data_IF_022978473603
#
_entry.id   IF_022978473603
#
_cell.length_a   1.000
_cell.length_b   1.000
_cell.length_c   1.000
_cell.angle_alpha   90.00
_cell.angle_beta   90.00
_cell.angle_gamma   90.00
#
_symmetry.space_group_name_H-M   'P 1'
#
loop_
_entity.id
_entity.type
_entity.pdbx_description
1 polymer ?
#
# COMPACT_ATOMS: atom_id res chain seq x y z
N UNK A 1 -65.92 20.82 -4.27
CA UNK A 1 -67.47 20.42 -4.28
C UNK A 1 -67.29 19.46 -5.47
N UNK A 2 -67.52 18.01 -5.01
CA UNK A 2 -67.97 16.84 -5.56
C UNK A 2 -68.45 16.61 -6.69
N UNK A 3 -68.57 15.11 -7.12
CA UNK A 3 -69.17 14.25 -6.60
C UNK A 3 -68.31 12.92 -6.88
N UNK A 4 -67.74 11.97 -6.71
CA UNK A 4 -68.19 10.79 -5.66
C UNK A 4 -68.80 9.62 -7.03
N UNK A 5 -68.18 8.44 -7.43
CA UNK A 5 -69.11 7.27 -7.48
C UNK A 5 -68.27 6.12 -7.02
N UNK A 6 -68.44 5.67 -5.90
CA UNK A 6 -68.02 4.06 -5.94
C UNK A 6 -68.38 3.03 -6.64
N UNK A 7 -67.66 1.89 -6.78
CA UNK A 7 -67.99 0.45 -6.53
C UNK A 7 -67.01 -0.56 -5.87
N UNK A 8 -67.36 -1.16 -5.11
CA UNK A 8 -66.45 -2.29 -4.19
C UNK A 8 -66.96 -3.78 -4.53
N UNK A 9 -66.20 -4.63 -3.75
CA UNK A 9 -65.97 -6.66 -3.93
C UNK A 9 -64.93 -6.67 -4.79
N UNK A 10 -64.04 -7.70 -4.50
CA UNK A 10 -64.53 -8.77 -3.18
C UNK A 10 -63.46 -9.52 -3.51
N UNK A 11 -63.56 -10.03 -2.10
CA UNK A 11 -62.13 -11.12 -1.39
C UNK A 11 -62.15 -12.31 -1.97
N UNK A 12 -60.95 -12.90 -2.41
CA UNK A 12 -61.05 -14.80 -2.24
C UNK A 12 -59.24 -14.40 -2.13
N UNK A 13 -59.31 -15.92 -0.93
CA UNK A 13 -58.24 -16.27 -0.45
C UNK A 13 -57.79 -17.48 -0.50
N UNK A 14 -56.15 -17.13 -0.61
CA UNK A 14 -55.23 -18.61 -0.11
C UNK A 14 -55.01 -19.73 -0.60
N UNK A 15 -54.11 -20.28 -1.36
CA UNK A 15 -53.39 -21.69 -0.81
C UNK A 15 -51.72 -21.68 -1.01
N UNK A 16 -51.60 -22.36 -0.07
CA UNK A 16 -50.38 -22.67 0.30
C UNK A 16 -48.79 -22.69 0.01
N UNK A 17 -47.87 -22.59 0.56
CA UNK A 17 -46.67 -22.61 0.07
C UNK A 17 -46.00 -23.89 -0.38
N UNK A 18 -44.76 -23.82 -1.19
CA UNK A 18 -44.57 -24.81 -1.65
C UNK A 18 -43.28 -25.01 -1.01
N UNK A 19 -42.74 -26.12 -0.41
CA UNK A 19 -41.71 -26.95 0.06
C UNK A 19 -40.18 -27.25 -0.85
N UNK A 20 -39.32 -26.47 -0.23
CA UNK A 20 -38.26 -26.91 -1.02
C UNK A 20 -37.57 -28.50 -0.51
N UNK A 21 -37.38 -28.82 -1.32
CA UNK A 21 -36.55 -30.33 -1.94
C UNK A 21 -34.68 -29.87 -1.27
N UNK A 22 -34.44 -31.04 0.00
CA UNK A 22 -33.01 -30.89 -0.29
C UNK A 22 -31.61 -31.36 -1.57
N UNK A 23 -31.13 -30.70 -1.98
CA UNK A 23 -30.53 -31.15 -2.07
C UNK A 23 -28.70 -31.69 -1.66
N UNK A 24 -28.62 -32.69 -1.60
CA UNK A 24 -27.28 -33.10 -1.38
C UNK A 24 -26.48 -33.08 -2.02
N UNK A 25 -25.57 -31.69 -2.04
CA UNK A 25 -24.34 -31.86 -2.50
C UNK A 25 -23.01 -31.94 -1.26
N UNK A 26 -22.77 -33.44 -0.89
CA UNK A 26 -21.61 -33.67 0.10
C UNK A 26 -20.34 -33.61 -1.09
N UNK A 27 -19.08 -32.47 -0.90
CA UNK A 27 -18.30 -32.71 -1.72
C UNK A 27 -17.20 -33.64 -0.83
N UNK A 28 -16.41 -34.37 -1.69
CA UNK A 28 -15.31 -35.24 -1.51
C UNK A 28 -13.86 -34.40 -0.90
N UNK A 29 -13.67 -35.15 0.03
CA UNK A 29 -12.48 -34.53 0.99
C UNK A 29 -11.47 -34.52 -0.03
N UNK A 30 -10.55 -33.48 0.46
CA UNK A 30 -9.16 -33.24 -0.43
C UNK A 30 -8.18 -34.56 -0.27
N UNK A 31 -7.79 -35.57 -1.33
CA UNK A 31 -6.68 -36.08 -1.22
C UNK A 31 -4.91 -35.42 -1.64
N UNK A 32 -4.00 -35.79 -0.35
CA UNK A 32 -2.87 -35.80 -0.88
C UNK A 32 -2.35 -35.08 -1.25
N UNK A 33 -0.99 -34.28 -0.83
CA UNK A 33 0.21 -33.44 -1.24
C UNK A 33 1.05 -34.74 -2.54
N UNK A 34 1.51 -33.64 -3.85
CA UNK A 34 2.88 -34.34 -4.20
C UNK A 34 3.93 -33.34 -3.48
N UNK A 35 4.88 -33.77 -3.23
CA UNK A 35 6.08 -33.45 -2.74
C UNK A 35 7.09 -32.75 -4.15
N UNK A 36 7.35 -31.82 -3.57
CA UNK A 36 8.70 -30.70 -4.44
C UNK A 36 9.74 -31.19 -4.73
N UNK A 37 9.71 -31.46 -6.17
CA UNK A 37 10.86 -32.24 -7.27
C UNK A 37 11.73 -30.84 -7.33
N UNK A 38 12.24 -29.74 -6.80
CA UNK A 38 13.59 -29.48 -7.34
C UNK A 38 15.03 -30.43 -7.54
N UNK A 39 15.15 -30.13 -9.30
CA UNK A 39 17.09 -29.48 -8.92
C UNK A 39 17.31 -28.47 -8.18
N UNK A 40 18.37 -28.66 -7.77
CA UNK A 40 19.32 -27.05 -7.36
C UNK A 40 20.39 -27.28 -8.66
N UNK A 41 20.27 -26.28 -9.29
CA UNK A 41 21.62 -26.23 -10.07
C UNK A 41 22.13 -24.60 -9.58
N UNK A 42 23.50 -24.99 -9.23
CA UNK A 42 24.53 -23.79 -8.51
C UNK A 42 24.90 -23.01 -9.45
N UNK A 43 25.94 -22.20 -9.49
CA UNK A 43 25.92 -21.49 -10.71
C UNK A 43 27.63 -21.73 -10.76
N UNK A 44 28.30 -22.14 -12.21
CA UNK A 44 29.23 -22.20 -12.74
C UNK A 44 30.45 -21.04 -12.58
N UNK A 45 31.11 -21.41 -11.54
CA UNK A 45 32.47 -20.60 -11.15
C UNK A 45 33.18 -20.60 -12.21
N UNK A 46 33.77 -19.34 -12.73
CA UNK A 46 34.66 -19.20 -13.89
C UNK A 46 35.78 -20.14 -14.05
N UNK A 47 35.99 -20.22 -14.78
CA UNK A 47 37.30 -20.88 -15.28
C UNK A 47 38.03 -19.88 -16.07
N UNK A 48 39.28 -19.29 -15.13
CA UNK A 48 40.28 -18.74 -15.93
C UNK A 48 41.37 -19.32 -16.03
N UNK A 49 41.37 -19.70 -17.82
CA UNK A 49 42.92 -19.84 -18.46
C UNK A 49 43.86 -19.08 -18.45
N UNK A 50 44.85 -19.05 -17.03
CA UNK A 50 45.73 -18.45 -17.89
C UNK A 50 47.03 -19.53 -18.57
N UNK A 51 47.15 -19.21 -19.42
CA UNK A 51 48.46 -19.44 -20.32
C UNK A 51 49.40 -18.89 -19.95
N UNK A 52 50.55 -19.94 -19.08
CA UNK A 52 51.50 -19.87 -18.80
C UNK A 52 52.35 -20.45 -20.49
N UNK A 53 53.11 -19.67 -20.89
CA UNK A 53 53.89 -19.93 -21.62
C UNK A 53 55.20 -20.51 -21.56
N UNK A 54 55.14 -21.66 -22.02
CA UNK A 54 56.28 -22.91 -21.66
C UNK A 54 57.25 -22.56 -22.80
N UNK A 55 58.95 -22.14 -22.80
CA UNK A 55 59.74 -21.63 -23.92
C UNK A 55 60.17 -23.03 -24.18
N UNK A 56 60.17 -23.37 -25.23
CA UNK A 56 60.86 -24.11 -26.17
C UNK A 56 60.70 -25.72 -26.11
N UNK A 57 60.05 -26.04 -27.57
CA UNK A 57 60.37 -26.79 -28.62
C UNK A 57 60.21 -26.49 -29.77
N UNK A 58 61.44 -26.31 -30.24
CA UNK A 58 61.39 -25.99 -31.73
C UNK A 58 61.26 -27.38 -32.70
N UNK A 59 60.45 -26.93 -33.48
CA UNK A 59 59.79 -27.94 -34.86
C UNK A 59 60.32 -27.05 -35.75
N UNK A 60 60.98 -27.90 -37.11
CA UNK A 60 61.71 -27.39 -37.94
C UNK A 60 61.09 -26.55 -39.25
N UNK A 61 60.90 -25.37 -39.22
CA UNK A 61 60.86 -24.17 -40.39
C UNK A 61 61.87 -25.02 -41.25
N UNK A 62 61.31 -25.52 -42.36
CA UNK A 62 61.65 -25.69 -43.41
C UNK A 62 60.97 -24.34 -44.02
N UNK A 63 61.69 -22.82 -44.33
CA UNK A 63 61.06 -21.76 -44.76
C UNK A 63 61.85 -22.84 -46.59
N UNK A 64 60.42 -22.75 -47.00
CA UNK A 64 60.37 -22.80 -48.88
C UNK A 64 59.46 -21.46 -49.04
N UNK A 65 60.57 -20.89 -49.34
CA UNK A 65 60.11 -19.64 -50.10
C UNK A 65 59.20 -19.80 -51.24
N UNK A 66 57.88 -19.73 -50.57
CA UNK A 66 57.08 -20.43 -52.07
C UNK A 66 56.05 -18.44 -52.22
N UNK A 67 57.13 -18.39 -53.46
CA UNK A 67 57.08 -16.93 -54.35
C UNK A 67 55.68 -17.54 -55.15
N UNK A 68 54.60 -15.96 -54.80
CA UNK A 68 53.61 -17.03 -55.61
C UNK A 68 52.04 -17.48 -55.06
N UNK A 69 50.80 -16.38 -54.80
CA UNK A 69 50.10 -17.15 -53.84
C UNK A 69 49.38 -18.26 -54.67
N UNK A 70 49.18 -19.14 -53.41
CA UNK A 70 48.21 -20.68 -53.45
C UNK A 70 47.12 -20.19 -54.16
N UNK A 71 46.34 -18.85 -53.94
CA UNK A 71 45.25 -18.75 -55.05
C UNK A 71 45.38 -18.71 -56.24
N UNK A 72 46.65 -18.71 -57.11
CA UNK A 72 46.61 -19.04 -58.08
C UNK A 72 46.24 -20.10 -58.76
N UNK A 73 46.13 -21.69 -58.20
CA UNK A 73 46.05 -22.43 -58.50
C UNK A 73 44.70 -22.89 -58.39
N UNK A 74 43.72 -22.12 -57.29
CA UNK A 74 42.15 -22.80 -57.17
C UNK A 74 41.76 -21.35 -58.66
N UNK A 75 41.33 -22.78 -59.29
CA UNK A 75 40.38 -21.56 -60.83
C UNK A 75 39.08 -21.36 -60.09
N UNK A 76 38.85 -19.92 -59.03
CA UNK A 76 37.23 -19.09 -59.29
C UNK A 76 36.67 -18.94 -60.21
N UNK A 77 35.90 -18.46 -60.89
CA UNK A 77 35.24 -17.72 -61.66
C UNK A 77 35.57 -16.29 -61.88
N UNK A 78 36.37 -15.87 -63.34
CA UNK A 78 36.89 -14.68 -63.33
C UNK A 78 36.04 -13.42 -62.10
N UNK A 79 34.45 -13.10 -62.14
CA UNK A 79 33.65 -12.35 -61.51
C UNK A 79 33.87 -11.89 -59.99
N UNK A 80 34.63 -13.39 -59.38
CA UNK A 80 34.83 -13.51 -58.03
C UNK A 80 36.27 -13.30 -58.27
N UNK A 81 37.38 -13.02 -58.96
CA UNK A 81 38.55 -13.17 -58.55
C UNK A 81 39.07 -11.99 -57.86
N UNK A 82 38.70 -10.42 -58.17
CA UNK A 82 38.99 -9.49 -56.90
C UNK A 82 38.39 -9.66 -55.68
N UNK A 83 37.22 -10.17 -55.30
CA UNK A 83 36.39 -10.76 -53.99
C UNK A 83 37.50 -11.46 -53.13
N UNK A 84 37.93 -12.99 -54.37
CA UNK A 84 38.65 -13.87 -53.49
C UNK A 84 40.02 -13.27 -53.19
N UNK A 85 40.71 -12.13 -53.84
CA UNK A 85 41.70 -11.16 -53.38
C UNK A 85 41.52 -10.34 -51.99
N UNK A 86 40.43 -9.91 -51.78
CA UNK A 86 40.48 -8.59 -50.96
C UNK A 86 40.00 -9.89 -49.87
N UNK A 87 39.14 -10.99 -49.72
CA UNK A 87 38.90 -11.50 -48.72
C UNK A 87 40.19 -12.44 -48.33
N UNK A 88 41.27 -12.43 -49.03
CA UNK A 88 42.49 -13.09 -49.14
C UNK A 88 43.53 -12.30 -47.90
N UNK A 89 43.57 -10.95 -48.85
CA UNK A 89 44.34 -10.06 -47.98
C UNK A 89 43.61 -9.48 -46.54
N UNK A 90 42.41 -9.64 -46.37
CA UNK A 90 41.67 -9.12 -45.15
C UNK A 90 41.43 -10.09 -43.76
N UNK A 91 41.45 -11.82 -44.48
CA UNK A 91 41.14 -12.81 -43.96
C UNK A 91 42.30 -13.78 -44.11
N UNK A 92 43.54 -13.64 -44.96
CA UNK A 92 44.31 -15.25 -45.67
C UNK A 92 43.46 -16.01 -46.30
N UNK A 93 44.53 -17.14 -46.18
CA UNK A 93 43.92 -18.79 -46.79
C UNK A 93 42.58 -18.76 -46.02
N UNK A 94 41.59 -18.52 -46.85
CA UNK A 94 40.32 -19.28 -45.72
C UNK A 94 39.98 -20.73 -45.86
N UNK A 95 40.54 -21.43 -47.10
CA UNK A 95 40.42 -22.68 -47.37
C UNK A 95 41.48 -24.06 -46.98
N UNK A 96 42.31 -22.99 -45.94
CA UNK A 96 43.59 -23.79 -45.77
C UNK A 96 43.77 -25.39 -45.26
N UNK A 97 42.53 -25.13 -44.44
CA UNK A 97 42.39 -25.85 -43.29
C UNK A 97 41.12 -27.25 -43.39
N UNK A 98 40.65 -26.38 -44.78
CA UNK A 98 39.19 -27.13 -45.70
C UNK A 98 39.51 -28.84 -45.92
N UNK A 99 38.18 -29.56 -45.43
CA UNK A 99 38.00 -31.06 -45.69
C UNK A 99 38.37 -31.46 -47.55
N UNK A 100 37.93 -30.68 -48.18
CA UNK A 100 38.07 -30.61 -49.81
C UNK A 100 39.39 -30.06 -50.66
N UNK A 101 39.63 -31.39 -51.78
CA UNK A 101 40.71 -30.51 -51.93
C UNK A 101 40.45 -30.62 -53.54
N UNK A 102 40.86 -29.64 -54.59
CA UNK A 102 40.58 -29.34 -55.93
C UNK A 102 39.20 -28.49 -56.11
N UNK A 103 38.87 -29.30 -57.37
CA UNK A 103 37.60 -27.90 -57.89
C UNK A 103 36.47 -27.91 -56.56
N UNK A 104 36.61 -28.89 -55.49
CA UNK A 104 35.47 -28.64 -54.55
C UNK A 104 35.55 -27.79 -53.61
N UNK A 105 37.10 -27.22 -53.02
CA UNK A 105 37.98 -26.15 -52.60
C UNK A 105 37.37 -25.29 -53.21
N UNK A 106 37.89 -24.97 -54.30
CA UNK A 106 37.29 -23.59 -55.52
C UNK A 106 35.85 -23.50 -55.48
N UNK A 107 34.98 -24.52 -55.46
CA UNK A 107 33.60 -23.84 -55.39
C UNK A 107 33.00 -23.42 -53.36
N UNK A 108 33.74 -24.40 -52.83
CA UNK A 108 33.63 -23.70 -51.77
C UNK A 108 33.93 -21.92 -51.36
N UNK A 109 35.15 -22.02 -51.82
CA UNK A 109 35.81 -20.77 -52.10
C UNK A 109 35.12 -19.26 -52.68
N UNK A 110 33.98 -19.71 -53.72
CA UNK A 110 33.58 -19.18 -55.01
C UNK A 110 31.61 -18.80 -53.80
N UNK A 111 31.48 -19.76 -53.42
CA UNK A 111 30.25 -19.60 -52.76
C UNK A 111 30.65 -18.74 -51.34
N UNK A 112 31.73 -18.39 -50.65
CA UNK A 112 32.07 -17.56 -50.06
C UNK A 112 31.73 -16.24 -50.23
N UNK A 113 32.86 -16.21 -51.53
CA UNK A 113 32.49 -14.84 -52.42
C UNK A 113 31.63 -14.46 -52.88
N UNK A 114 30.55 -15.51 -53.32
CA UNK A 114 29.33 -15.01 -53.70
C UNK A 114 28.28 -14.81 -52.71
N UNK A 115 28.38 -15.42 -51.59
CA UNK A 115 27.90 -14.39 -50.29
C UNK A 115 28.47 -13.30 -50.04
N UNK A 116 29.39 -13.02 -49.98
CA UNK A 116 30.47 -11.65 -49.50
C UNK A 116 30.04 -10.82 -50.50
N UNK A 117 30.07 -11.00 -51.88
CA UNK A 117 29.34 -9.98 -53.16
C UNK A 117 27.69 -9.69 -52.85
N UNK A 118 26.95 -10.58 -52.27
CA UNK A 118 25.75 -10.27 -52.34
C UNK A 118 25.34 -9.60 -50.83
N UNK A 119 26.30 -9.56 -49.98
CA UNK A 119 26.26 -8.38 -48.76
C UNK A 119 26.65 -7.04 -49.10
N UNK A 120 27.71 -7.06 -49.67
CA UNK A 120 27.94 -6.14 -50.04
C UNK A 120 27.89 -5.23 -51.15
N UNK A 121 26.64 -5.54 -52.25
CA UNK A 121 25.31 -5.23 -52.75
C UNK A 121 24.19 -4.52 -52.39
N UNK A 122 23.80 -6.01 -51.15
CA UNK A 122 22.62 -5.17 -50.54
C UNK A 122 22.49 -4.43 -49.74
N UNK A 123 21.44 -3.95 -49.57
CA UNK A 123 21.14 -3.00 -48.25
C UNK A 123 20.02 -3.24 -47.26
N UNK A 124 20.32 -3.10 -46.44
CA UNK A 124 19.51 -3.84 -44.85
C UNK A 124 18.14 -3.26 -45.31
N UNK A 125 17.51 -2.57 -45.69
CA UNK A 125 15.95 -2.14 -46.30
C UNK A 125 15.45 -3.37 -47.05
N UNK A 126 16.56 -4.13 -48.11
CA UNK A 126 15.92 -4.49 -48.75
C UNK A 126 16.20 -6.35 -48.27
N UNK A 127 17.37 -6.50 -47.60
CA UNK A 127 17.28 -7.82 -47.30
C UNK A 127 16.39 -8.55 -46.30
N UNK A 128 15.53 -9.98 -46.61
CA UNK A 128 14.66 -10.54 -45.64
C UNK A 128 15.41 -11.26 -44.43
N UNK A 129 14.72 -11.60 -43.43
CA UNK A 129 15.31 -12.32 -42.99
C UNK A 129 15.17 -14.00 -42.98
N UNK A 130 13.95 -13.98 -43.88
CA UNK A 130 14.14 -15.40 -44.49
C UNK A 130 15.22 -15.55 -45.28
N UNK A 131 15.82 -14.66 -46.30
CA UNK A 131 17.27 -14.54 -46.87
C UNK A 131 18.37 -14.74 -46.08
N UNK A 132 18.76 -14.24 -44.79
CA UNK A 132 19.66 -14.08 -43.96
C UNK A 132 20.07 -15.47 -43.01
N UNK A 133 18.58 -15.74 -42.99
CA UNK A 133 18.89 -17.56 -42.57
C UNK A 133 19.37 -18.52 -43.38
N UNK A 134 18.88 -18.51 -44.82
CA UNK A 134 19.67 -19.63 -45.67
C UNK A 134 20.81 -19.19 -45.56
N UNK A 135 21.55 -17.84 -45.87
CA UNK A 135 22.60 -17.29 -45.94
C UNK A 135 23.50 -18.03 -44.91
N UNK A 136 22.96 -18.11 -43.51
CA UNK A 136 23.44 -18.46 -42.19
C UNK A 136 23.77 -19.74 -42.34
N UNK A 137 22.66 -20.65 -42.35
CA UNK A 137 23.12 -22.22 -43.01
C UNK A 137 23.74 -22.03 -44.27
N UNK A 138 23.91 -21.66 -45.11
CA UNK A 138 25.10 -21.90 -46.18
C UNK A 138 26.51 -21.30 -45.64
N UNK A 139 26.90 -20.56 -44.75
CA UNK A 139 28.01 -19.96 -44.31
C UNK A 139 28.39 -21.49 -42.75
N UNK A 140 27.48 -21.73 -42.31
CA UNK A 140 27.26 -22.81 -41.13
C UNK A 140 27.52 -23.94 -41.92
N UNK A 141 27.23 -24.37 -42.84
CA UNK A 141 27.88 -25.75 -43.82
C UNK A 141 29.37 -25.60 -44.09
N UNK A 142 29.72 -23.97 -44.29
CA UNK A 142 31.08 -23.80 -45.12
C UNK A 142 31.98 -24.19 -43.66
N UNK A 143 31.40 -23.79 -42.42
CA UNK A 143 32.20 -23.48 -41.31
C UNK A 143 32.45 -25.09 -40.68
N UNK A 144 31.39 -25.79 -41.29
CA UNK A 144 31.79 -27.45 -40.96
C UNK A 144 32.23 -28.65 -41.89
N UNK A 145 32.89 -27.35 -43.02
CA UNK A 145 33.97 -27.69 -44.29
C UNK A 145 34.84 -27.29 -44.05
N UNK A 146 35.18 -26.83 -42.53
CA UNK A 146 36.62 -26.42 -41.92
C UNK A 146 36.87 -25.11 -42.58
N UNK A 147 36.47 -24.40 -43.37
CA UNK A 147 36.95 -23.07 -43.84
C UNK A 147 36.95 -22.14 -42.57
N UNK A 148 37.57 -21.16 -43.30
CA UNK A 148 37.56 -19.75 -41.99
C UNK A 148 36.79 -18.86 -42.24
N UNK A 149 35.63 -19.02 -41.69
CA UNK A 149 34.77 -18.00 -42.22
C UNK A 149 34.03 -17.55 -41.15
N UNK A 150 34.27 -17.35 -39.70
CA UNK A 150 33.68 -17.19 -38.27
C UNK A 150 33.67 -15.73 -38.76
N UNK A 151 34.09 -15.08 -39.24
CA UNK A 151 33.79 -13.63 -39.62
C UNK A 151 32.71 -13.34 -40.26
N UNK A 152 32.72 -14.28 -41.11
CA UNK A 152 30.98 -13.74 -41.65
C UNK A 152 30.09 -14.23 -41.31
N UNK A 153 30.06 -15.57 -40.48
CA UNK A 153 29.31 -15.97 -39.63
C UNK A 153 29.06 -14.96 -38.59
N UNK A 154 29.54 -14.44 -37.94
CA UNK A 154 29.18 -13.53 -36.60
C UNK A 154 28.94 -12.25 -37.63
N UNK A 155 29.24 -11.95 -38.48
CA UNK A 155 28.95 -10.75 -39.00
C UNK A 155 26.82 -11.09 -40.13
N UNK A 156 26.96 -12.54 -40.12
CA UNK A 156 25.29 -12.38 -40.46
C UNK A 156 24.83 -12.16 -39.43
N UNK A 157 25.29 -13.08 -37.78
CA UNK A 157 24.13 -12.77 -36.98
C UNK A 157 23.94 -11.74 -36.58
N UNK A 158 25.31 -10.38 -36.39
CA UNK A 158 25.47 -9.26 -36.41
C UNK A 158 23.74 -8.04 -36.93
N UNK A 159 23.83 -8.36 -38.44
CA UNK A 159 22.64 -8.43 -39.43
C UNK A 159 21.73 -8.75 -39.07
N UNK A 160 21.41 -9.61 -38.95
CA UNK A 160 20.13 -10.96 -38.45
C UNK A 160 19.61 -10.04 -37.26
N UNK A 161 20.30 -10.28 -36.20
CA UNK A 161 19.65 -9.63 -34.68
C UNK A 161 18.98 -8.06 -34.96
N UNK A 162 20.12 -7.54 -35.60
CA UNK A 162 19.65 -5.88 -36.11
C UNK A 162 18.36 -5.94 -37.06
N UNK A 163 18.32 -7.06 -37.76
CA UNK A 163 16.65 -7.24 -38.74
C UNK A 163 15.71 -7.58 -38.05
N UNK A 164 15.84 -8.33 -36.75
CA UNK A 164 14.90 -9.27 -35.80
C UNK A 164 14.26 -7.19 -35.47
N UNK A 165 15.19 -6.78 -34.49
CA UNK A 165 15.08 -5.44 -33.97
C UNK A 165 14.51 -4.52 -34.60
N UNK A 166 13.85 -4.49 -36.24
CA UNK A 166 13.05 -3.59 -37.02
C UNK A 166 11.69 -4.24 -36.98
N UNK A 167 11.66 -5.62 -36.88
CA UNK A 167 10.38 -6.22 -36.71
C UNK A 167 9.51 -6.20 -35.36
N UNK A 168 10.55 -6.25 -34.41
CA UNK A 168 10.42 -6.02 -33.10
C UNK A 168 9.97 -4.61 -33.03
N UNK A 169 9.97 -3.42 -33.75
CA UNK A 169 9.75 -2.15 -33.51
C UNK A 169 8.30 -1.74 -33.21
N UNK A 170 7.81 -2.56 -34.36
CA UNK A 170 5.94 -2.00 -34.80
C UNK A 170 5.76 -2.84 -33.63
N UNK A 171 5.61 -3.83 -33.26
CA UNK A 171 5.41 -4.38 -31.98
C UNK A 171 5.42 -3.69 -30.71
N UNK A 172 6.86 -3.14 -30.46
CA UNK A 172 6.66 -2.26 -29.35
C UNK A 172 6.14 -0.71 -29.83
N UNK A 173 5.96 -0.25 -30.82
CA UNK A 173 5.09 0.60 -30.81
C UNK A 173 3.64 0.29 -30.45
N UNK A 174 3.06 -0.55 -30.92
CA UNK A 174 1.66 -0.98 -30.38
C UNK A 174 1.64 -1.49 -28.68
N UNK A 175 2.13 -1.54 -28.00
CA UNK A 175 2.46 -2.42 -27.06
C UNK A 175 3.08 -0.96 -25.90
N UNK A 176 3.85 0.14 -26.37
CA UNK A 176 3.64 1.54 -26.05
C UNK A 176 2.39 1.98 -25.64
N UNK A 177 2.07 1.67 -26.72
CA UNK A 177 0.29 3.03 -26.99
C UNK A 177 -0.47 2.04 -25.79
N UNK A 178 -0.71 0.92 -26.25
CA UNK A 178 -1.24 0.16 -24.90
C UNK A 178 -1.18 0.32 -23.42
N UNK A 179 0.32 0.04 -22.94
CA UNK A 179 0.65 0.86 -22.08
C UNK A 179 0.24 1.95 -21.62
N UNK A 180 0.48 3.14 -22.69
CA UNK A 180 0.08 4.75 -22.11
C UNK A 180 -1.32 4.20 -22.20
N UNK A 181 -2.50 4.16 -22.62
CA UNK A 181 -3.48 4.11 -22.35
C UNK A 181 -4.20 3.21 -21.18
N UNK A 182 -3.30 2.26 -20.71
CA UNK A 182 -3.49 1.81 -19.41
C UNK A 182 -3.20 2.77 -18.01
N UNK A 183 -1.74 3.41 -18.67
CA UNK A 183 -1.53 4.46 -17.56
C UNK A 183 -2.50 5.48 -17.43
N UNK A 184 -3.07 6.25 -18.56
CA UNK A 184 -4.32 7.00 -18.29
C UNK A 184 -5.68 6.52 -17.73
N UNK A 185 -5.82 5.35 -17.56
CA UNK A 185 -6.68 4.86 -17.42
C UNK A 185 -7.00 4.61 -15.74
N UNK A 186 -5.60 4.00 -15.65
CA UNK A 186 -5.13 4.00 -13.97
C UNK A 186 -5.31 5.03 -13.17
N UNK A 187 -4.76 6.53 -14.10
CA UNK A 187 -4.32 8.08 -13.66
C UNK A 187 -6.21 8.44 -13.21
N UNK A 188 -6.61 8.32 -14.27
CA UNK A 188 -8.24 8.52 -13.83
C UNK A 188 -8.94 7.65 -12.75
N UNK A 189 -8.88 6.45 -12.42
CA UNK A 189 -9.65 5.07 -11.94
C UNK A 189 -8.70 5.93 -10.21
N UNK A 190 -7.51 6.18 -10.12
CA UNK A 190 -6.55 7.13 -9.35
C UNK A 190 -7.42 8.18 -8.47
N UNK A 191 -7.49 8.99 -9.83
CA UNK A 191 -8.30 10.31 -9.20
C UNK A 191 -9.34 10.47 -9.05
N UNK A 192 -10.54 9.55 -9.34
CA UNK A 192 -11.94 9.07 -8.87
C UNK A 192 -11.65 9.04 -7.61
N UNK A 193 -10.81 7.57 -7.45
CA UNK A 193 -10.80 7.17 -5.68
C UNK A 193 -10.67 8.02 -4.98
N UNK A 194 -9.79 8.84 -5.35
CA UNK A 194 -8.86 9.93 -4.07
C UNK A 194 -10.58 10.92 -3.65
N UNK A 195 -11.22 11.10 -4.78
CA UNK A 195 -12.25 11.81 -4.91
C UNK A 195 -13.64 11.42 -3.55
N UNK A 196 -13.47 10.33 -3.23
CA UNK A 196 -14.01 9.48 -2.46
C UNK A 196 -13.51 9.46 -0.73
N UNK A 197 -12.17 9.41 -0.45
CA UNK A 197 -11.84 9.71 0.47
C UNK A 197 -12.31 11.16 1.34
N UNK A 198 -11.82 12.29 0.65
CA UNK A 198 -12.72 12.91 1.57
C UNK A 198 -13.94 13.22 1.67
N UNK A 199 -14.79 12.76 1.19
CA UNK A 199 -16.17 12.43 1.25
C UNK A 199 -16.66 11.72 2.61
N UNK A 200 -16.02 10.29 2.98
CA UNK A 200 -16.04 9.60 3.61
C UNK A 200 -15.76 9.97 5.17
N UNK A 201 -14.37 10.75 4.87
CA UNK A 201 -13.64 11.51 6.17
C UNK A 201 -14.26 12.28 6.69
N UNK A 202 -15.18 13.19 5.64
CA UNK A 202 -16.21 13.98 5.99
C UNK A 202 -17.68 13.97 6.76
N UNK A 203 -17.88 12.35 6.41
CA UNK A 203 -19.01 11.42 7.17
C UNK A 203 -18.46 11.17 8.42
N UNK A 204 -17.53 10.48 8.57
CA UNK A 204 -16.89 10.39 9.47
C UNK A 204 -16.87 11.07 10.79
N UNK A 205 -16.21 12.43 10.08
CA UNK A 205 -16.18 13.48 11.25
C UNK A 205 -17.68 13.77 12.22
N UNK A 206 -18.58 14.22 10.78
CA UNK A 206 -19.55 14.97 11.28
C UNK A 206 -19.92 13.57 12.45
N UNK A 207 -20.06 12.27 12.01
CA UNK A 207 -20.96 10.89 13.09
C UNK A 207 -20.46 11.41 14.74
N UNK A 208 -19.23 11.79 14.55
CA UNK A 208 -17.64 11.37 15.67
C UNK A 208 -18.82 12.62 16.56
N UNK A 209 -18.81 14.26 15.53
CA UNK A 209 -19.07 15.07 16.58
C UNK A 209 -20.66 15.29 16.75
N UNK A 210 -21.36 14.25 16.07
CA UNK A 210 -22.86 14.12 16.40
C UNK A 210 -22.86 12.98 17.89
N UNK A 211 -21.84 12.26 18.29
CA UNK A 211 -21.70 11.32 19.93
C UNK A 211 -20.87 12.52 20.55
N UNK A 212 -20.28 13.28 20.06
CA UNK A 212 -19.57 14.52 21.44
C UNK A 212 -20.91 15.32 21.80
N UNK A 213 -21.59 16.07 20.76
CA UNK A 213 -22.70 16.74 20.90
C UNK A 213 -23.68 15.62 21.52
N UNK A 214 -24.44 14.92 21.34
CA UNK A 214 -25.49 13.84 22.22
C UNK A 214 -24.63 13.68 23.69
N UNK A 215 -23.59 13.50 24.15
CA UNK A 215 -22.72 13.31 25.33
C UNK A 215 -23.16 15.04 26.14
N UNK A 216 -22.44 15.70 25.64
CA UNK A 216 -22.39 17.23 26.31
C UNK A 216 -24.09 17.82 26.78
N UNK A 217 -24.80 17.50 25.45
CA UNK A 217 -26.30 17.83 25.73
C UNK A 217 -27.00 17.27 26.82
N UNK A 218 -26.76 15.73 26.82
CA UNK A 218 -26.94 14.95 28.26
C UNK A 218 -26.50 15.37 29.47
N UNK A 219 -25.56 15.70 29.65
CA UNK A 219 -24.51 16.30 30.58
C UNK A 219 -24.83 17.60 31.39
N UNK A 220 -25.39 18.76 30.32
CA UNK A 220 -25.40 20.07 30.27
C UNK A 220 -27.33 20.12 31.34
N UNK A 221 -27.66 19.13 30.55
CA UNK A 221 -29.38 19.02 31.37
C UNK A 221 -29.80 18.19 32.36
N UNK A 222 -28.72 17.49 32.85
CA UNK A 222 -28.98 17.10 34.49
C UNK A 222 -28.22 17.92 34.97
N UNK A 223 -26.68 19.07 34.52
CA UNK A 223 -26.02 20.01 35.45
C UNK A 223 -27.52 20.69 36.30
N UNK A 224 -28.16 21.23 34.64
CA UNK A 224 -29.02 22.09 35.08
C UNK A 224 -30.24 21.73 35.78
N UNK A 225 -30.92 20.93 35.97
CA UNK A 225 -31.47 19.84 36.97
C UNK A 225 -30.95 19.70 38.25
N UNK A 226 -29.59 19.54 38.46
CA UNK A 226 -29.49 19.00 39.88
C UNK A 226 -28.84 20.66 40.36
N UNK A 227 -28.65 21.86 39.78
CA UNK A 227 -27.97 23.39 40.02
C UNK A 227 -29.37 23.77 40.41
N UNK A 228 -30.82 23.62 39.86
CA UNK A 228 -31.97 23.86 40.28
C UNK A 228 -32.26 23.73 41.47
N UNK A 229 -31.83 22.31 42.05
CA UNK A 229 -32.05 22.06 43.63
C UNK A 229 -31.27 22.62 44.48
N UNK A 230 -30.33 23.49 44.25
CA UNK A 230 -29.38 23.77 45.20
C UNK A 230 -29.28 25.44 45.27
N UNK A 231 -29.25 25.92 44.31
CA UNK A 231 -29.09 27.71 44.88
C UNK A 231 -30.53 28.10 45.59
N UNK A 232 -30.16 28.63 46.23
CA UNK A 232 -30.95 29.92 46.67
C UNK A 232 -29.93 30.43 47.59
N UNK A 233 -29.74 31.72 47.25
CA UNK A 233 -28.61 32.41 47.69
C UNK A 233 -26.98 32.91 47.13
N UNK A 234 -26.78 33.98 46.61
CA UNK A 234 -25.09 34.17 45.93
C UNK A 234 -24.80 35.08 47.03
N UNK A 235 -23.16 34.95 47.64
CA UNK A 235 -22.75 36.02 47.92
C UNK A 235 -21.85 35.81 49.04
N UNK A 236 -20.55 35.99 49.02
CA UNK A 236 -19.13 36.17 50.13
C UNK A 236 -18.00 35.21 49.46
N UNK A 237 -16.85 36.08 49.34
CA UNK A 237 -15.39 35.55 48.86
C UNK A 237 -14.66 35.99 50.09
N UNK A 238 -14.00 34.78 50.81
CA UNK A 238 -12.55 35.03 51.54
C UNK A 238 -11.63 34.31 51.50
N UNK A 239 -10.17 35.18 51.30
CA UNK A 239 -9.23 34.63 51.63
C UNK A 239 -8.50 34.48 53.11
N UNK A 240 -8.04 32.94 53.01
CA UNK A 240 -7.68 32.66 54.10
C UNK A 240 -6.18 33.26 55.01
N UNK A 241 -5.57 32.81 56.20
CA UNK A 241 -4.19 32.08 56.83
C UNK A 241 -4.48 32.26 58.67
N UNK A 242 -5.00 30.60 58.01
CA UNK A 242 -4.54 30.15 59.51
C UNK A 242 -4.94 30.11 60.76
N UNK A 243 -5.89 30.84 61.35
CA UNK A 243 -6.62 31.69 62.44
C UNK A 243 -7.52 30.59 62.96
N UNK A 244 -8.09 30.30 63.97
CA UNK A 244 -9.51 29.77 64.00
C UNK A 244 -10.51 30.69 64.72
N UNK A 245 -11.44 30.75 63.45
CA UNK A 245 -12.58 32.35 64.13
C UNK A 245 -13.33 31.38 65.14
N UNK A 246 -14.77 31.67 65.29
CA UNK A 246 -15.36 31.54 65.98
C UNK A 246 -17.07 32.07 65.18
N UNK A 247 -17.39 31.17 64.40
CA UNK A 247 -18.84 30.75 63.97
C UNK A 247 -19.93 30.36 64.52
N UNK A 248 -20.86 30.69 64.52
CA UNK A 248 -22.15 30.18 65.38
C UNK A 248 -21.97 29.76 67.17
N UNK A 249 -20.97 30.32 67.86
CA UNK A 249 -20.58 29.64 69.07
C UNK A 249 -19.76 28.32 68.87
N UNK A 250 -19.13 27.94 67.83
CA UNK A 250 -17.85 26.82 67.36
C UNK A 250 -16.55 27.66 66.81
N UNK A 251 -15.31 27.00 67.18
CA UNK A 251 -14.34 27.61 66.84
C UNK A 251 -13.77 27.01 65.75
N UNK A 252 -13.92 27.15 64.69
CA UNK A 252 -13.73 26.23 63.55
C UNK A 252 -12.82 26.90 62.66
N UNK A 253 -11.62 26.33 61.61
CA UNK A 253 -10.66 27.23 60.76
C UNK A 253 -11.51 27.96 60.17
N UNK A 254 -10.46 29.55 60.28
CA UNK A 254 -11.04 30.46 59.01
C UNK A 254 -11.58 30.21 57.78
N UNK A 255 -10.92 29.06 56.76
CA UNK A 255 -11.37 29.23 55.69
C UNK A 255 -12.50 28.01 55.90
N UNK A 256 -13.14 28.03 56.83
CA UNK A 256 -14.76 27.33 56.88
C UNK A 256 -15.28 28.31 57.48
N UNK A 257 -15.22 29.03 57.55
CA UNK A 257 -16.00 30.07 58.54
C UNK A 257 -17.15 30.80 57.49
N UNK A 258 -16.58 30.97 56.66
CA UNK A 258 -17.85 31.60 55.23
C UNK A 258 -18.54 30.73 55.27
N UNK A 259 -18.08 29.00 55.02
CA UNK A 259 -19.08 27.74 55.02
C UNK A 259 -20.15 27.65 55.96
N UNK A 260 -19.19 27.72 57.25
CA UNK A 260 -20.17 27.44 58.55
C UNK A 260 -21.17 28.37 58.12
N UNK A 261 -21.26 29.79 58.53
CA UNK A 261 -22.14 30.42 58.71
C UNK A 261 -23.13 30.47 57.47
N UNK A 262 -23.03 30.04 56.45
CA UNK A 262 -23.81 30.17 55.07
C UNK A 262 -24.59 28.83 55.82
N UNK A 263 -24.13 27.63 55.69
CA UNK A 263 -24.81 26.38 56.73
C UNK A 263 -25.61 26.74 57.55
N UNK A 264 -25.31 27.87 58.91
CA UNK A 264 -26.06 28.15 60.08
C UNK A 264 -27.14 28.70 59.42
N UNK A 265 -27.40 29.86 58.51
CA UNK A 265 -28.16 30.75 58.00
C UNK A 265 -29.40 30.01 57.67
N UNK A 266 -29.05 28.55 56.69
CA UNK A 266 -29.59 28.06 55.94
C UNK A 266 -30.54 26.60 56.60
N UNK A 267 -29.59 25.90 57.58
CA UNK A 267 -29.66 25.01 57.92
C UNK A 267 -29.89 24.81 59.45
N UNK A 268 -29.53 26.09 60.13
CA UNK A 268 -29.53 25.93 61.76
C UNK A 268 -28.36 25.39 62.00
N UNK A 269 -28.53 25.01 63.22
CA UNK A 269 -27.15 24.00 63.83
C UNK A 269 -27.20 22.71 63.46
N UNK A 270 -27.21 21.96 62.35
CA UNK A 270 -26.70 21.23 61.71
C UNK A 270 -25.96 20.39 62.85
N UNK A 271 -25.11 20.75 63.87
CA UNK A 271 -23.93 19.57 64.56
C UNK A 271 -25.18 19.62 66.38
N UNK A 272 -25.92 20.19 66.34
CA UNK A 272 -26.87 20.39 68.02
C UNK A 272 -26.99 18.82 68.49
N UNK A 273 -27.79 17.75 67.43
CA UNK A 273 -27.87 16.14 67.48
C UNK A 273 -26.30 15.52 67.68
N UNK A 274 -25.75 15.92 67.71
CA UNK A 274 -24.64 15.27 66.97
C UNK A 274 -24.07 14.58 68.09
N UNK A 275 -24.04 13.06 68.00
CA UNK A 275 -23.68 11.67 68.98
C UNK A 275 -22.03 12.43 69.72
N UNK A 276 -21.25 13.16 69.05
CA UNK A 276 -19.76 13.51 69.56
C UNK A 276 -20.11 14.61 70.29
N UNK A 277 -19.19 15.17 71.21
CA UNK A 277 -19.33 16.46 71.84
C UNK A 277 -17.73 16.81 71.91
N UNK A 278 -17.29 18.39 72.24
CA UNK A 278 -16.22 18.88 72.56
C UNK A 278 -16.17 18.96 71.13
N UNK A 279 -14.21 18.65 71.07
CA UNK A 279 -13.22 18.52 69.84
C UNK A 279 -14.33 18.11 68.35
N UNK A 280 -14.48 16.70 69.04
CA UNK A 280 -15.06 16.08 67.87
C UNK A 280 -16.16 16.40 67.17
N UNK A 281 -16.91 17.51 67.93
CA UNK A 281 -17.82 17.56 67.21
C UNK A 281 -17.75 19.14 66.21
N UNK A 282 -17.15 19.31 66.45
CA UNK A 282 -16.07 20.90 65.78
C UNK A 282 -15.72 20.49 64.31
N UNK A 283 -14.70 19.13 64.56
CA UNK A 283 -14.32 18.73 63.50
C UNK A 283 -15.49 18.33 62.05
N UNK A 284 -15.65 17.37 62.87
CA UNK A 284 -17.66 17.21 61.88
C UNK A 284 -18.05 18.13 61.18
N UNK A 285 -18.36 19.33 61.96
CA UNK A 285 -18.32 20.30 61.39
C UNK A 285 -18.08 20.95 60.02
N UNK A 286 -16.09 21.25 60.29
CA UNK A 286 -15.86 21.63 59.81
C UNK A 286 -15.40 20.68 57.83
N UNK A 287 -16.02 19.05 58.71
CA UNK A 287 -15.97 18.14 57.66
C UNK A 287 -17.18 18.37 56.54
N UNK A 288 -18.17 18.92 57.15
CA UNK A 288 -19.53 19.15 56.53
C UNK A 288 -19.47 20.50 56.04
N UNK A 289 -18.53 21.48 56.25
CA UNK A 289 -18.17 22.71 55.00
C UNK A 289 -17.06 22.57 54.28
N UNK A 290 -16.03 21.40 54.30
CA UNK A 290 -15.55 20.89 53.38
C UNK A 290 -16.39 20.02 52.53
N UNK A 291 -17.26 19.82 52.27
CA UNK A 291 -18.40 18.75 51.89
C UNK A 291 -19.31 20.36 50.87
N UNK A 292 -19.38 21.31 51.45
CA UNK A 292 -20.28 22.39 51.34
C UNK A 292 -19.56 22.93 50.05
N UNK A 293 -18.26 22.98 50.58
CA UNK A 293 -17.55 23.74 49.79
C UNK A 293 -17.07 23.10 48.33
N UNK A 294 -16.77 21.46 48.47
CA UNK A 294 -16.39 21.24 47.60
C UNK A 294 -17.76 20.75 46.79
N UNK A 295 -18.85 20.81 47.02
CA UNK A 295 -20.21 20.50 46.22
C UNK A 295 -20.20 21.81 45.37
N UNK A 296 -20.09 22.84 46.17
CA UNK A 296 -20.99 24.00 45.64
C UNK A 296 -19.85 24.69 44.38
N UNK A 297 -18.46 23.67 44.02
CA UNK A 297 -17.67 23.83 43.18
C UNK A 297 -17.66 22.83 41.85
N UNK A 298 -18.32 21.55 41.95
CA UNK A 298 -18.54 20.49 41.35
C UNK A 298 -19.04 20.55 40.24
N UNK A 299 -18.72 20.65 39.12
CA UNK A 299 -19.09 19.95 37.85
C UNK A 299 -19.56 18.69 37.50
N UNK A 300 -20.37 18.21 37.04
CA UNK A 300 -20.50 17.14 36.76
C UNK A 300 -19.55 16.39 35.68
N UNK A 301 -19.16 17.35 34.92
CA UNK A 301 -18.39 17.55 33.70
C UNK A 301 -16.87 16.54 34.04
N UNK A 302 -16.04 17.34 35.15
CA UNK A 302 -14.92 17.61 35.72
C UNK A 302 -14.47 16.65 36.85
N UNK A 303 -15.75 15.95 37.62
CA UNK A 303 -15.28 15.31 38.82
C UNK A 303 -15.28 13.99 38.21
N UNK A 304 -14.60 12.80 38.89
CA UNK A 304 -14.77 11.72 37.97
C UNK A 304 -15.76 10.70 39.23
N UNK A 305 -15.90 9.36 38.57
CA UNK A 305 -17.20 8.68 39.40
C UNK A 305 -16.48 8.22 40.54
N UNK A 306 -15.54 8.06 41.60
CA UNK A 306 -14.47 7.61 42.18
C UNK A 306 -14.71 9.18 43.20
N UNK A 307 -14.56 9.98 42.68
CA UNK A 307 -14.38 11.47 43.73
C UNK A 307 -15.52 11.72 44.44
N UNK A 308 -17.21 11.44 43.15
CA UNK A 308 -18.18 11.48 43.77
C UNK A 308 -18.97 10.54 44.80
N UNK A 309 -18.60 8.93 44.86
CA UNK A 309 -18.43 7.94 45.37
C UNK A 309 -17.37 8.54 47.12
N UNK A 310 -16.65 8.79 46.60
CA UNK A 310 -15.62 9.30 48.41
C UNK A 310 -16.28 10.40 48.68
N UNK A 311 -17.03 11.15 48.05
CA UNK A 311 -17.98 12.67 48.88
C UNK A 311 -19.49 12.34 49.58
N UNK A 312 -19.88 10.97 48.31
CA UNK A 312 -21.07 10.66 49.19
C UNK A 312 -20.86 9.65 50.31
N UNK A 313 -19.81 8.83 50.03
CA UNK A 313 -19.64 8.00 51.63
C UNK A 313 -19.27 9.33 53.06
N UNK A 314 -18.33 10.41 52.82
CA UNK A 314 -18.22 11.19 53.74
C UNK A 314 -19.53 11.99 54.24
N UNK A 315 -20.40 12.01 53.38
CA UNK A 315 -22.31 13.02 53.86
C UNK A 315 -22.24 11.35 54.72
N UNK A 316 -22.57 10.42 54.34
CA UNK A 316 -23.09 8.89 54.89
C UNK A 316 -22.78 9.25 56.32
N UNK A 317 -21.16 9.22 55.98
CA UNK A 317 -20.74 8.68 57.69
C UNK A 317 -21.13 10.11 59.29
N UNK A 318 -21.04 11.28 58.53
CA UNK A 318 -21.71 12.39 58.69
C UNK A 318 -23.11 12.20 59.25
N UNK A 319 -24.08 11.34 58.26
CA UNK A 319 -25.52 11.07 59.02
C UNK A 319 -25.19 10.34 60.17
N UNK A 320 -24.82 9.29 59.75
CA UNK A 320 -24.34 7.82 61.08
C UNK A 320 -23.85 8.74 61.92
N UNK A 321 -22.93 9.91 62.20
CA UNK A 321 -22.68 10.86 63.68
C UNK A 321 -23.83 11.41 63.97
N UNK A 322 -24.83 11.40 63.52
CA UNK A 322 -26.10 12.09 63.44
C UNK A 322 -26.07 13.60 63.51
N UNK A 323 -24.94 14.14 62.07
CA UNK A 323 -24.92 15.27 61.89
C UNK A 323 -25.89 15.80 60.83
N UNK A 324 -26.74 16.84 60.96
CA UNK A 324 -27.92 17.36 60.15
C UNK A 324 -27.20 17.50 58.39
N UNK A 325 -27.23 16.75 57.58
CA UNK A 325 -26.67 16.69 56.02
C UNK A 325 -27.66 16.27 55.39
N UNK A 326 -28.79 16.41 55.31
CA UNK A 326 -29.98 16.09 54.59
C UNK A 326 -30.35 16.77 53.53
N UNK A 327 -29.91 17.92 53.26
CA UNK A 327 -30.01 19.04 52.53
C UNK A 327 -28.72 18.76 51.39
N UNK A 328 -27.65 18.19 52.01
CA UNK A 328 -27.20 17.72 50.63
C UNK A 328 -26.94 15.99 50.14
N UNK A 329 -27.45 15.47 51.10
CA UNK A 329 -27.24 13.95 51.11
C UNK A 329 -28.12 13.34 49.79
N UNK A 330 -29.41 14.18 49.90
CA UNK A 330 -29.88 13.86 48.83
C UNK A 330 -29.84 14.14 47.42
N UNK A 331 -28.98 15.51 47.21
CA UNK A 331 -28.34 15.86 45.76
C UNK A 331 -27.00 14.97 45.64
N UNK A 332 -26.53 14.87 46.36
CA UNK A 332 -25.10 14.08 46.13
C UNK A 332 -25.46 12.62 45.94
N UNK A 333 -26.64 12.20 46.30
CA UNK A 333 -26.96 10.71 45.78
C UNK A 333 -27.99 11.19 44.14
N UNK A 334 -28.14 11.86 44.20
CA UNK A 334 -28.72 12.20 43.01
C UNK A 334 -27.89 12.47 41.45
N UNK A 335 -26.65 13.37 42.27
CA UNK A 335 -25.73 13.22 40.96
C UNK A 335 -25.02 11.92 41.12
N UNK A 336 -24.56 10.87 42.12
CA UNK A 336 -24.26 9.82 41.86
C UNK A 336 -24.23 8.88 41.01
N UNK A 337 -26.23 8.87 41.04
CA UNK A 337 -26.96 7.82 40.33
C UNK A 337 -26.94 8.65 39.02
N UNK A 338 -26.66 9.85 38.84
CA UNK A 338 -27.12 10.52 37.60
C UNK A 338 -25.55 10.14 36.81
N UNK A 339 -24.39 10.35 37.20
CA UNK A 339 -23.07 10.26 36.55
C UNK A 339 -23.03 8.91 36.79
N UNK A 340 -23.20 7.63 37.42
CA UNK A 340 -23.21 6.31 37.21
C UNK A 340 -24.44 6.09 36.39
N UNK A 341 -25.11 6.74 36.06
CA UNK A 341 -26.41 6.07 34.95
C UNK A 341 -25.76 6.86 33.75
N UNK A 342 -25.37 8.04 33.21
CA UNK A 342 -24.52 8.50 32.33
C UNK A 342 -23.41 7.54 31.98
N UNK A 343 -22.60 7.00 32.72
CA UNK A 343 -21.54 5.67 32.16
C UNK A 343 -22.19 4.60 32.54
N UNK A 344 -23.88 4.41 32.85
CA UNK A 344 -24.24 2.91 32.20
C UNK A 344 -25.06 2.65 31.38
N UNK A 345 -24.70 1.65 30.96
CA UNK A 345 -25.15 1.23 29.39
C UNK A 345 -26.72 0.73 28.80
N UNK A 346 -27.78 2.01 29.37
CA UNK A 346 -28.73 1.40 28.90
C UNK A 346 -29.90 1.91 28.48
N UNK A 347 -29.75 3.26 28.17
CA UNK A 347 -30.23 4.60 27.29
C UNK A 347 -29.41 5.27 26.01
N UNK A 348 -28.61 5.90 26.63
CA UNK A 348 -27.15 6.61 26.33
C UNK A 348 -26.66 5.48 25.73
N UNK A 349 -26.20 4.37 25.75
CA UNK A 349 -26.00 2.69 25.29
C UNK A 349 -26.86 2.88 23.33
N UNK A 350 -27.92 2.81 23.51
CA UNK A 350 -28.44 2.32 22.30
C UNK A 350 -28.12 3.26 21.32
N UNK A 351 -27.91 4.76 21.62
CA UNK A 351 -27.64 5.66 20.44
C UNK A 351 -26.54 6.01 20.19
N UNK A 352 -25.09 5.54 21.31
CA UNK A 352 -23.77 5.07 21.29
C UNK A 352 -23.41 3.96 20.25
N UNK A 353 -24.11 3.08 20.82
CA UNK A 353 -24.22 1.84 20.30
C UNK A 353 -24.00 1.64 18.78
N UNK A 354 -25.41 2.71 17.87
CA UNK A 354 -25.73 2.66 16.85
C UNK A 354 -24.85 3.62 16.32
N UNK A 355 -24.27 4.75 17.05
CA UNK A 355 -23.31 5.77 16.12
C UNK A 355 -21.98 5.24 16.38
N UNK A 356 -21.50 4.20 17.02
CA UNK A 356 -20.37 3.43 17.30
C UNK A 356 -20.13 2.34 16.18
N UNK A 357 -21.50 2.25 15.75
CA UNK A 357 -21.49 1.00 14.75
C UNK A 357 -21.82 1.70 13.49
N UNK A 358 -21.95 3.00 13.03
CA UNK A 358 -21.67 3.39 12.06
C UNK A 358 -20.60 4.18 12.10
N UNK A 359 -19.76 4.56 13.23
CA UNK A 359 -18.41 5.07 12.78
C UNK A 359 -17.71 4.10 12.41
N UNK A 360 -17.66 2.37 12.99
CA UNK A 360 -16.92 1.41 13.00
C UNK A 360 -17.04 1.50 11.10
N UNK A 361 -18.07 1.08 10.49
CA UNK A 361 -18.50 1.25 9.59
C UNK A 361 -17.90 1.94 8.26
N UNK A 362 -17.52 3.45 8.35
CA UNK A 362 -16.87 4.15 7.91
C UNK A 362 -15.41 4.35 8.25
N UNK A 363 -15.26 3.79 9.16
CA UNK A 363 -13.38 3.89 9.23
C UNK A 363 -13.16 2.47 8.84
N UNK A 364 -13.94 1.14 8.42
CA UNK A 364 -13.94 -0.08 7.78
C UNK A 364 -14.25 0.71 6.28
N UNK A 365 -14.63 1.76 5.48
CA UNK A 365 -14.97 1.99 4.40
C UNK A 365 -13.87 2.75 4.12
N UNK A 366 -12.97 3.78 4.78
CA UNK A 366 -11.97 4.44 4.79
C UNK A 366 -10.83 3.62 4.61
N UNK A 367 -10.95 2.38 5.11
CA UNK A 367 -9.58 1.48 4.94
C UNK A 367 -9.30 1.19 3.63
N UNK A 368 -10.33 0.36 3.39
CA UNK A 368 -11.18 -0.20 1.96
C UNK A 368 -10.98 1.03 1.02
N UNK A 369 -11.30 2.30 0.97
CA UNK A 369 -11.10 3.30 -0.05
C UNK A 369 -9.30 3.93 -0.13
N UNK A 370 -8.97 3.89 0.91
CA UNK A 370 -7.21 3.97 0.87
C UNK A 370 -6.60 2.85 0.33
N UNK A 371 -6.78 1.18 0.78
CA UNK A 371 -6.25 0.23 0.02
C UNK A 371 -6.38 0.67 -1.14
N UNK A 372 -7.67 0.51 -2.05
CA UNK A 372 -8.18 0.56 -3.37
C UNK A 372 -6.81 1.68 -4.23
N UNK A 373 -6.98 2.92 -3.34
CA UNK A 373 -5.85 4.15 -4.07
C UNK A 373 -4.41 3.26 -3.84
N UNK A 374 -4.41 2.87 -2.85
CA UNK A 374 -2.75 2.46 -2.96
C UNK A 374 -2.65 1.00 -3.86
N UNK A 375 -3.35 -0.11 -4.01
CA UNK A 375 -2.91 -1.10 -5.16
C UNK A 375 -3.39 -0.14 -6.20
N UNK A 376 -4.15 1.04 -6.75
CA UNK A 376 -3.88 1.26 -8.13
C UNK A 376 -2.97 2.00 -8.20
N UNK A 377 -2.33 3.02 -6.87
CA UNK A 377 -0.51 3.84 -7.15
C UNK A 377 0.27 2.78 -7.64
N UNK A 378 0.07 1.68 -6.89
CA UNK A 378 0.88 -0.01 -7.05
C UNK A 378 1.25 -0.20 -8.92
N UNK A 379 -0.02 -0.41 -9.11
CA UNK A 379 -0.37 -1.03 -10.62
C UNK A 379 0.36 -0.15 -10.87
N UNK A 380 -0.18 1.74 -10.89
CA UNK A 380 0.44 2.60 -12.09
C UNK A 380 1.55 2.48 -11.80
N UNK A 381 3.02 2.63 -11.40
CA UNK A 381 3.89 2.71 -10.89
C UNK A 381 4.74 1.48 -11.91
N UNK A 382 4.26 0.32 -11.64
CA UNK A 382 4.59 -0.95 -12.59
C UNK A 382 4.52 -0.65 -13.66
N UNK A 383 3.28 0.07 -14.43
CA UNK A 383 2.85 0.16 -15.34
C UNK A 383 4.29 1.65 -16.62
N UNK A 384 4.84 2.17 -15.53
CA UNK A 384 4.99 3.34 -15.42
C UNK A 384 6.56 3.23 -15.71
N UNK A 385 6.71 1.89 -14.66
CA UNK A 385 8.58 0.82 -15.20
C UNK A 385 8.84 0.21 -16.73
N UNK A 386 7.75 -0.51 -16.49
CA UNK A 386 7.34 -1.07 -17.65
C UNK A 386 7.31 -0.42 -19.25
N UNK A 387 7.04 0.66 -18.98
CA UNK A 387 7.27 1.60 -20.36
C UNK A 387 8.10 2.16 -20.52
N UNK A 388 9.33 2.57 -19.08
CA UNK A 388 10.50 2.87 -19.44
C UNK A 388 11.38 1.88 -20.04
N UNK A 389 10.75 0.70 -19.58
CA UNK A 389 11.41 -0.37 -19.97
C UNK A 389 11.89 -0.77 -21.27
N UNK A 390 10.62 -0.97 -22.19
CA UNK A 390 10.28 -0.81 -23.10
C UNK A 390 11.05 0.52 -24.22
N UNK A 391 11.02 1.90 -23.77
CA UNK A 391 11.77 3.05 -24.35
C UNK A 391 13.25 2.44 -23.88
N UNK A 392 14.22 1.75 -22.77
CA UNK A 392 15.32 1.71 -23.04
C UNK A 392 15.36 0.92 -24.41
N UNK A 393 14.76 -1.01 -24.18
CA UNK A 393 14.94 -1.61 -25.23
C UNK A 393 14.75 -1.49 -26.89
N UNK A 394 13.67 -0.23 -27.37
CA UNK A 394 13.92 0.76 -28.45
C UNK A 394 15.18 1.47 -28.26
N UNK A 395 15.98 2.20 -27.75
CA UNK A 395 16.92 2.56 -27.94
C UNK A 395 17.78 2.44 -28.38
N UNK A 396 18.13 0.50 -27.52
CA UNK A 396 19.35 -0.38 -28.10
C UNK A 396 19.04 -0.91 -29.29
N UNK A 397 17.52 -1.29 -29.46
CA UNK A 397 17.33 -0.84 -30.92
C UNK A 397 17.71 -0.37 -31.83
N UNK A 398 17.26 0.69 -31.71
CA UNK A 398 17.73 1.57 -32.51
C UNK A 398 19.17 1.92 -33.51
N UNK A 399 19.87 2.22 -31.97
CA UNK A 399 21.52 1.78 -32.23
C UNK A 399 22.25 0.85 -33.29
N UNK A 400 21.66 -0.22 -32.31
CA UNK A 400 21.83 -1.55 -33.44
C UNK A 400 21.80 -1.40 -34.80
N UNK A 401 20.42 -1.15 -35.21
CA UNK A 401 19.68 -0.78 -36.66
C UNK A 401 20.72 0.36 -37.02
N UNK A 402 21.12 1.36 -36.73
CA UNK A 402 21.49 2.50 -37.12
C UNK A 402 23.09 2.36 -37.84
N UNK A 403 23.45 1.27 -37.66
CA UNK A 403 24.95 1.45 -37.66
C UNK A 403 24.75 0.39 -39.49
N UNK A 404 23.76 -0.43 -39.75
CA UNK A 404 23.59 -1.03 -40.70
C UNK A 404 22.61 0.02 -41.80
N UNK A 405 21.93 0.93 -41.30
CA UNK A 405 21.41 2.10 -42.71
C UNK A 405 22.95 2.92 -42.74
N UNK A 406 23.85 3.41 -42.28
CA UNK A 406 25.16 3.93 -42.54
C UNK A 406 25.72 3.48 -43.43
N UNK A 407 25.48 2.54 -43.48
CA UNK A 407 27.53 1.41 -43.43
C UNK A 407 26.93 0.37 -44.91
N UNK A 408 27.93 -0.24 -45.09
CA UNK A 408 27.58 -1.23 -46.18
C UNK A 408 27.46 -2.57 -45.27
N UNK A 409 26.74 -3.64 -45.41
CA UNK A 409 26.77 -4.89 -44.70
C UNK A 409 27.63 -5.59 -44.67
N UNK A 410 28.66 -5.25 -45.10
CA UNK A 410 30.23 -5.89 -44.97
C UNK A 410 30.87 -4.61 -44.45
N UNK A 411 30.75 -3.91 -43.90
CA UNK A 411 31.57 -2.95 -43.51
C UNK A 411 31.82 -3.02 -41.36
N UNK A 412 33.12 -3.30 -41.43
CA UNK A 412 33.66 -3.49 -39.91
C UNK A 412 34.16 -4.97 -40.43
N UNK A 413 33.73 -6.03 -41.51
CA UNK A 413 34.72 -7.09 -41.37
C UNK A 413 35.97 -7.21 -41.81
#
# INVERSE_FOLDING_TARGET
MSTISKRKGEVKAESTPKKPAPDTNEPPSPSADPAPLTPAVTPLQGYSWHYKIVPGTTRPTKFLKRDLPYSSQLKVKEEFTQTAQDIYSLHGDIVANSLFEGTLRADMLQSTCAIYEKLKKSKFSVITLAELESTRRDVSDLERAHLEVSWLAKRLDDIYDAKQCVEHSSLMDEEKERNQQSIETLEKSLSSQQEDIPAIRKKLEAEKAKTATILQTFLEDKEKALHFSWKSSEGGSCSGLNNTTTAAGYKVKEEFESAAHDIFSHQGDIVANCLFQGSLRVHLLESACVIYQTVEKLSLKDITLAELEAIRRDVHDLEKAAVDVSWVAKGIDDMYETKKSAESPSFMAELHNQNRKNIQELEKELELAEGRVQDTKVKLEAEKAHTETLRQNFLNAKEKVSRFFRKSLVDGI
#
